data_IF_743436625058
#
_entry.id   IF_743436625058
#
_cell.length_a   1.000
_cell.length_b   1.000
_cell.length_c   1.000
_cell.angle_alpha   90.00
_cell.angle_beta   90.00
_cell.angle_gamma   90.00
#
_symmetry.space_group_name_H-M   'P 1'
#
loop_
_entity.id
_entity.type
_entity.pdbx_description
1 polymer ?
#
# COMPACT_ATOMS: atom_id res chain seq x y z
N UNK A 1 22.55 12.69 -0.22
CA UNK A 1 22.06 13.41 -0.93
C UNK A 1 22.40 13.12 -2.27
N UNK A 2 21.48 13.43 -3.76
CA UNK A 2 22.10 12.95 -4.64
C UNK A 2 22.98 14.07 -5.61
N UNK A 3 23.61 13.50 -6.31
CA UNK A 3 24.91 14.40 -7.09
C UNK A 3 24.20 14.38 -8.48
N UNK A 4 24.46 15.55 -8.91
CA UNK A 4 24.26 15.43 -10.37
C UNK A 4 24.94 14.73 -11.18
N UNK A 5 26.21 14.45 -10.70
CA UNK A 5 26.89 13.40 -11.60
C UNK A 5 26.65 11.39 -11.29
N UNK A 6 25.61 11.78 -10.27
CA UNK A 6 25.32 10.24 -9.83
C UNK A 6 23.92 10.27 -10.94
N UNK A 7 23.41 11.56 -11.10
CA UNK A 7 22.08 11.30 -12.11
C UNK A 7 22.74 11.16 -13.78
N UNK A 8 23.59 11.62 -13.64
CA UNK A 8 23.90 11.66 -15.36
C UNK A 8 24.74 9.87 -15.68
N UNK A 9 25.17 9.45 -14.64
CA UNK A 9 25.64 8.33 -14.45
C UNK A 9 24.42 7.17 -15.19
N UNK A 10 23.42 7.78 -14.25
CA UNK A 10 21.54 6.65 -13.75
C UNK A 10 21.51 6.89 -15.52
N UNK A 11 21.58 8.00 -15.70
CA UNK A 11 21.27 7.96 -17.32
C UNK A 11 21.22 7.83 -18.32
N UNK A 12 22.88 7.34 -18.20
CA UNK A 12 23.63 6.38 -19.23
C UNK A 12 23.36 4.64 -19.19
N UNK A 13 22.81 4.54 -17.62
CA UNK A 13 22.79 3.15 -17.33
C UNK A 13 21.46 2.44 -18.18
N UNK A 14 20.71 3.67 -17.56
CA UNK A 14 19.09 3.45 -18.30
C UNK A 14 19.29 3.34 -20.20
N UNK A 15 20.05 4.17 -20.48
CA UNK A 15 20.32 4.12 -22.16
C UNK A 15 21.11 3.28 -22.70
N UNK A 16 21.91 2.42 -21.71
CA UNK A 16 23.03 1.36 -22.20
C UNK A 16 22.11 -0.11 -21.56
N UNK A 17 21.74 -0.15 -20.90
CA UNK A 17 21.37 -1.62 -20.35
C UNK A 17 19.83 -1.25 -20.07
N UNK A 18 19.06 -2.86 -20.56
CA UNK A 18 18.00 -3.21 -20.41
C UNK A 18 16.96 -3.80 -19.31
N UNK A 19 17.00 -2.67 -18.27
CA UNK A 19 16.57 -2.06 -17.13
C UNK A 19 15.42 -2.60 -16.74
N UNK A 20 14.83 -3.31 -15.97
CA UNK A 20 13.00 -2.83 -15.84
C UNK A 20 12.93 -2.70 -14.06
N UNK A 21 11.90 -1.59 -13.20
CA UNK A 21 11.87 -1.84 -12.29
C UNK A 21 10.34 -3.04 -12.14
N UNK A 22 10.83 -4.13 -11.13
CA UNK A 22 9.68 -4.65 -10.53
C UNK A 22 8.30 -4.25 -10.02
N UNK A 23 8.92 -3.40 -8.94
CA UNK A 23 7.31 -2.93 -8.30
C UNK A 23 8.20 -1.44 -8.12
N UNK A 24 6.72 -0.53 -7.93
CA UNK A 24 6.81 0.48 -6.58
C UNK A 24 5.55 0.09 -6.06
N UNK A 25 6.38 0.47 -4.88
CA UNK A 25 5.11 0.70 -3.38
C UNK A 25 5.07 1.60 -3.05
N UNK A 26 3.86 2.11 -2.51
CA UNK A 26 3.53 2.98 -1.63
C UNK A 26 2.87 2.67 -0.69
N UNK A 27 3.84 3.10 0.26
CA UNK A 27 3.17 2.64 2.15
C UNK A 27 2.19 3.96 2.62
N UNK A 28 1.51 3.57 3.02
CA UNK A 28 0.40 4.19 3.45
C UNK A 28 -0.01 3.83 5.25
N UNK A 29 -0.10 4.70 6.16
CA UNK A 29 0.04 4.62 7.19
C UNK A 29 -1.76 4.54 8.06
N UNK A 30 -2.33 3.66 8.08
CA UNK A 30 -3.96 3.60 8.96
C UNK A 30 -3.87 3.90 10.48
N UNK A 31 -2.97 4.07 11.21
CA UNK A 31 -2.80 4.37 12.54
C UNK A 31 -4.01 5.76 12.67
N UNK A 32 -4.07 6.29 12.02
CA UNK A 32 -4.95 7.56 11.82
C UNK A 32 -6.38 7.31 11.55
N UNK A 33 -6.94 6.30 10.78
CA UNK A 33 -7.91 5.68 10.35
C UNK A 33 -9.17 4.84 11.71
N UNK A 34 -8.06 4.44 12.69
CA UNK A 34 -9.24 4.11 14.13
C UNK A 34 -10.01 4.96 14.02
N UNK A 35 -11.66 4.74 13.90
CA UNK A 35 -12.68 4.52 14.12
C UNK A 35 -13.03 4.49 15.51
N UNK A 36 -14.41 5.08 16.41
CA UNK A 36 -15.31 4.13 16.76
C UNK A 36 -15.51 3.01 16.75
N UNK A 37 -15.86 2.39 15.78
CA UNK A 37 -16.34 1.39 15.38
C UNK A 37 -15.60 0.74 14.02
N UNK A 38 -16.05 -0.38 13.59
CA UNK A 38 -15.69 -1.04 12.20
C UNK A 38 -15.57 -0.23 11.00
N UNK A 39 -17.08 -0.10 11.16
CA UNK A 39 -17.40 0.76 9.40
C UNK A 39 -16.99 2.28 9.87
N UNK A 40 -16.53 3.24 10.88
CA UNK A 40 -16.47 4.52 10.77
C UNK A 40 -14.83 3.98 10.34
N UNK A 41 -13.69 2.80 10.40
CA UNK A 41 -12.54 2.44 10.48
C UNK A 41 -12.16 2.52 8.80
N UNK A 42 -13.39 1.42 8.12
CA UNK A 42 -13.62 1.13 6.54
C UNK A 42 -13.68 2.27 6.45
N UNK A 43 -14.90 3.06 6.69
CA UNK A 43 -14.72 4.43 5.41
C UNK A 43 -13.54 5.70 5.78
N UNK A 44 -12.98 5.34 6.57
CA UNK A 44 -11.48 6.37 6.78
C UNK A 44 -10.28 5.51 5.53
N UNK A 45 -10.28 4.22 6.11
CA UNK A 45 -9.52 3.38 5.08
C UNK A 45 -9.21 4.00 3.95
N UNK A 46 -10.56 3.51 3.44
CA UNK A 46 -11.07 3.45 1.85
C UNK A 46 -10.87 4.73 1.26
N UNK A 47 -11.16 6.12 2.32
CA UNK A 47 -10.59 7.47 1.72
C UNK A 47 -8.95 7.62 2.21
N UNK A 48 -8.53 7.53 3.07
CA UNK A 48 -7.06 7.11 3.04
C UNK A 48 -6.48 6.55 1.71
N UNK A 49 -6.98 5.45 1.51
CA UNK A 49 -6.07 4.53 0.15
C UNK A 49 -6.34 5.44 -1.12
N UNK A 50 -7.50 5.98 -1.45
CA UNK A 50 -8.00 6.45 -2.44
C UNK A 50 -7.35 8.00 -2.74
N UNK A 51 -7.80 8.58 -1.87
CA UNK A 51 -6.99 10.16 -1.41
C UNK A 51 -5.52 9.95 -1.77
N UNK A 52 -4.97 9.27 -1.39
CA UNK A 52 -3.39 9.31 -1.46
C UNK A 52 -2.85 8.59 -2.66
N UNK A 53 -3.44 7.70 -2.80
CA UNK A 53 -2.69 6.72 -4.12
C UNK A 53 -3.52 7.13 -5.61
N UNK A 54 -4.44 7.86 -5.70
CA UNK A 54 -4.99 8.02 -7.08
C UNK A 54 -4.17 8.10 -7.73
N UNK A 55 -3.04 8.88 -7.88
CA UNK A 55 -2.53 9.30 -8.86
C UNK A 55 -1.30 8.08 -9.15
N UNK A 56 -1.42 6.84 -8.13
CA UNK A 56 0.23 6.02 -8.44
C UNK A 56 0.40 5.48 -9.71
N UNK A 57 -0.57 4.63 -10.45
CA UNK A 57 -1.25 4.46 -11.56
C UNK A 57 -0.40 5.09 -12.60
N UNK A 58 -1.15 6.67 -12.79
CA UNK A 58 -0.85 7.03 -13.67
C UNK A 58 0.62 7.95 -13.66
N UNK A 59 0.93 7.86 -12.75
CA UNK A 59 2.34 8.41 -12.44
C UNK A 59 3.45 7.84 -12.77
N UNK A 60 3.27 6.06 -12.58
CA UNK A 60 4.10 5.11 -12.78
C UNK A 60 4.55 5.21 -14.51
N UNK A 61 2.89 5.66 -15.17
CA UNK A 61 3.06 4.88 -16.52
C UNK A 61 3.32 5.95 -16.91
N UNK A 62 3.90 7.27 -16.81
CA UNK A 62 4.34 8.25 -17.08
C UNK A 62 5.72 8.34 -17.13
N UNK A 63 6.60 7.29 -15.98
CA UNK A 63 7.35 7.69 -15.83
C UNK A 63 7.92 6.85 -16.83
N UNK A 64 7.42 5.24 -17.28
CA UNK A 64 7.77 4.41 -17.84
C UNK A 64 8.10 5.08 -19.29
N UNK A 65 6.58 5.67 -19.84
CA UNK A 65 6.98 7.00 -21.04
C UNK A 65 8.46 7.79 -20.85
N UNK A 66 8.39 8.31 -20.04
CA UNK A 66 9.39 9.18 -20.15
C UNK A 66 10.93 8.72 -20.27
N UNK A 67 11.09 7.38 -19.47
CA UNK A 67 12.55 7.04 -19.24
C UNK A 67 12.40 5.75 -19.80
N UNK A 68 11.48 5.17 -21.07
CA UNK A 68 11.57 3.77 -21.18
C UNK A 68 11.76 2.47 -20.31
N UNK A 69 11.33 2.96 -19.29
CA UNK A 69 11.83 1.55 -18.17
C UNK A 69 10.42 1.20 -18.08
N UNK A 70 10.30 -0.37 -17.94
CA UNK A 70 8.68 -0.78 -17.49
C UNK A 70 8.93 -1.14 -16.34
N UNK A 71 7.57 -0.36 -15.65
CA UNK A 71 7.74 -0.80 -14.09
C UNK A 71 5.76 -1.51 -14.15
N UNK A 72 7.14 -2.76 -13.79
CA UNK A 72 5.85 -4.12 -14.16
C UNK A 72 4.76 -4.09 -12.70
N UNK A 73 5.20 -3.72 -11.55
CA UNK A 73 3.77 -3.27 -10.76
C UNK A 73 3.91 -2.43 -9.69
N UNK A 74 2.37 -1.95 -9.67
CA UNK A 74 2.70 -0.59 -8.02
C UNK A 74 1.95 -1.56 -7.48
N UNK A 75 2.10 -1.44 -6.42
CA UNK A 75 1.77 -1.89 -5.07
C UNK A 75 1.28 -0.93 -3.74
N UNK A 76 0.42 -1.30 -2.99
CA UNK A 76 0.05 -0.22 -1.76
C UNK A 76 0.88 -1.49 -0.67
N UNK A 77 1.32 -1.11 0.58
CA UNK A 77 1.28 -1.32 1.39
C UNK A 77 1.20 -1.02 2.73
N UNK A 78 -0.04 -1.34 3.96
CA UNK A 78 -0.76 -0.97 4.47
C UNK A 78 -0.09 -0.82 6.58
N UNK A 79 0.04 -0.38 7.19
CA UNK A 79 -0.37 -0.79 8.72
C UNK A 79 -0.68 -2.39 8.60
N UNK A 80 -0.22 -2.85 9.62
CA UNK A 80 -0.73 -4.43 9.77
C UNK A 80 -2.08 -4.02 10.58
N UNK A 81 -3.01 -4.83 9.60
CA UNK A 81 -4.48 -4.83 10.06
C UNK A 81 -4.60 -5.22 11.54
N UNK A 82 -4.09 -6.25 12.50
CA UNK A 82 -4.04 -6.39 13.56
C UNK A 82 -4.34 -5.20 14.61
N UNK A 83 -3.16 -4.20 14.13
CA UNK A 83 -2.99 -3.00 14.96
C UNK A 83 -3.89 -2.28 14.75
N UNK A 84 -5.09 -2.34 13.34
CA UNK A 84 -5.59 -0.93 13.15
C UNK A 84 -7.24 -1.43 13.92
N UNK A 85 -7.29 -2.65 13.61
CA UNK A 85 -8.82 -3.33 13.95
C UNK A 85 -8.68 -3.79 15.44
N UNK A 86 -7.34 -3.55 16.04
CA UNK A 86 -7.33 -3.89 17.45
C UNK A 86 -8.36 -3.29 18.46
N UNK A 87 -8.67 -2.21 18.41
CA UNK A 87 -9.75 -1.47 19.60
C UNK A 87 -11.09 -1.90 18.82
N UNK A 88 -11.18 -2.12 17.72
CA UNK A 88 -13.22 -1.84 17.06
C UNK A 88 -13.31 -3.14 16.43
N UNK A 89 -12.44 -4.00 15.86
CA UNK A 89 -12.98 -5.48 15.99
C UNK A 89 -13.07 -6.29 16.80
N UNK A 90 -13.80 -7.02 16.97
CA UNK A 90 -14.37 -7.91 18.17
C UNK A 90 -14.46 -9.36 17.70
N UNK A 91 -14.76 -9.35 16.00
CA UNK A 91 -14.84 -10.71 15.90
C UNK A 91 -13.90 -11.14 14.02
N UNK A 92 -14.24 -12.27 13.95
CA UNK A 92 -13.20 -12.35 12.29
C UNK A 92 -14.05 -11.68 11.35
N UNK A 93 -15.42 -11.80 11.38
CA UNK A 93 -16.06 -10.71 10.25
C UNK A 93 -15.75 -9.31 10.43
N UNK A 94 -16.11 -8.86 11.33
CA UNK A 94 -14.73 -7.48 11.77
C UNK A 94 -13.88 -7.22 10.51
N UNK A 95 -12.90 -8.38 10.74
CA UNK A 95 -11.61 -8.12 10.46
C UNK A 95 -12.01 -8.28 8.56
N UNK A 96 -12.51 -9.13 8.16
CA UNK A 96 -12.84 -9.62 6.72
C UNK A 96 -13.76 -8.34 6.17
N UNK A 97 -14.71 -7.44 7.13
CA UNK A 97 -14.85 -6.20 6.84
C UNK A 97 -13.59 -5.17 6.51
N UNK A 98 -13.36 -5.35 6.96
CA UNK A 98 -11.19 -4.20 6.57
C UNK A 98 -10.83 -4.71 5.35
N UNK A 99 -10.55 -6.37 5.34
CA UNK A 99 -10.29 -6.84 3.95
C UNK A 99 -11.02 -6.56 2.61
N UNK A 100 -12.58 -6.65 2.48
CA UNK A 100 -12.87 -6.43 1.63
C UNK A 100 -13.09 -4.49 1.51
N UNK A 101 -12.58 -3.61 2.10
CA UNK A 101 -12.61 -2.40 2.23
C UNK A 101 -10.85 -2.07 1.35
N UNK A 102 -10.11 -2.83 1.86
CA UNK A 102 -8.42 -2.56 1.45
C UNK A 102 -8.90 -3.61 -0.13
N UNK A 103 -9.48 -4.48 -0.86
CA UNK A 103 -9.78 -4.53 -1.43
C UNK A 103 -10.28 -3.99 -2.89
N UNK A 104 -11.46 -3.33 -2.18
CA UNK A 104 -12.42 -2.19 -2.86
C UNK A 104 -11.82 -0.92 -3.04
N UNK A 105 -10.55 -0.42 -2.27
CA UNK A 105 -9.84 0.72 -2.23
C UNK A 105 -8.47 0.19 -3.36
N UNK A 106 -8.15 -1.16 -3.57
CA UNK A 106 -7.01 -1.60 -4.22
C UNK A 106 -7.35 -1.23 -6.08
N UNK A 107 -9.13 -2.33 -6.15
CA UNK A 107 -9.46 -1.39 -7.08
C UNK A 107 -9.52 -0.50 -7.58
N UNK A 108 -10.32 0.10 -7.16
CA UNK A 108 -10.09 1.84 -7.10
C UNK A 108 -9.81 2.33 -7.95
N UNK A 109 -8.45 2.45 -7.16
CA UNK A 109 -6.53 2.92 -7.95
C UNK A 109 -6.13 2.04 -8.30
N UNK A 110 -6.37 1.12 -8.96
CA UNK A 110 -5.92 0.28 -10.01
C UNK A 110 -5.05 -0.55 -9.48
N UNK A 111 -4.61 -0.86 -8.34
CA UNK A 111 -3.05 -1.01 -8.32
C UNK A 111 -2.94 -2.49 -8.62
N UNK A 112 -1.95 -3.59 -8.25
CA UNK A 112 -1.87 -4.52 -8.50
C UNK A 112 -2.24 -5.67 -7.36
N UNK A 113 -1.79 -5.00 -6.18
CA UNK A 113 -1.92 -5.66 -4.86
C UNK A 113 -1.80 -4.58 -3.68
N UNK A 114 -2.73 -5.28 -2.53
CA UNK A 114 -2.61 -4.35 -1.63
C UNK A 114 -1.96 -5.37 -0.24
N UNK A 115 -1.05 -5.15 0.51
CA UNK A 115 0.04 -5.66 1.62
C UNK A 115 -0.72 -4.85 2.83
N UNK A 116 -0.81 -5.92 3.57
CA UNK A 116 -1.01 -5.40 4.84
C UNK A 116 -1.61 -5.93 6.22
N UNK A 117 -2.50 -7.05 5.46
CA UNK A 117 -3.57 -7.71 6.37
C UNK A 117 -2.48 -8.49 7.14
N UNK A 118 -1.93 -8.44 7.99
CA UNK A 118 -1.24 -8.92 8.60
C UNK A 118 -0.71 -8.66 10.08
N UNK A 119 -0.63 -9.40 10.95
CA UNK A 119 -0.36 -9.28 12.63
C UNK A 119 1.39 -9.69 12.56
N UNK A 120 1.74 -9.26 14.17
CA UNK A 120 3.03 -9.33 14.40
C UNK A 120 2.80 -10.17 15.81
N UNK A 121 2.90 -11.47 15.88
CA UNK A 121 3.17 -12.33 16.60
C UNK A 121 4.02 -12.99 17.01
N UNK A 122 5.13 -12.62 16.92
CA UNK A 122 6.95 -12.73 17.29
C UNK A 122 6.88 -13.13 19.00
N UNK A 123 6.21 -12.73 19.85
CA UNK A 123 6.38 -12.24 21.18
C UNK A 123 4.48 -12.22 22.13
N UNK A 124 4.10 -13.66 21.14
CA UNK A 124 2.67 -13.68 21.85
C UNK A 124 1.74 -12.70 21.09
N UNK A 125 0.55 -13.41 21.03
CA UNK A 125 -0.77 -12.73 20.50
C UNK A 125 -1.38 -12.24 21.54
N UNK A 126 -2.08 -11.30 20.73
CA UNK A 126 -3.47 -10.50 21.29
C UNK A 126 -4.51 -11.07 20.82
N UNK A 127 -5.73 -10.80 21.48
CA UNK A 127 -6.65 -11.50 21.00
C UNK A 127 -7.21 -10.85 19.35
N UNK A 128 -6.90 -9.40 19.09
CA UNK A 128 -6.92 -8.92 17.69
C UNK A 128 -6.00 -10.13 16.88
N UNK A 129 -4.69 -9.94 17.22
CA UNK A 129 -3.88 -11.07 16.51
C UNK A 129 -4.86 -12.35 15.99
N UNK A 130 -5.50 -12.81 17.40
CA UNK A 130 -6.40 -14.15 16.92
C UNK A 130 -7.38 -13.95 15.96
N UNK A 131 -8.02 -13.11 16.02
CA UNK A 131 -9.06 -12.87 14.66
C UNK A 131 -8.81 -11.96 13.64
N UNK A 132 -7.68 -12.00 13.44
CA UNK A 132 -7.12 -11.15 12.20
C UNK A 132 -6.99 -12.49 11.27
#
# INVERSE_FOLDING_TARGET
MITLNEVIETNEMVSRMNLDVRTITMGISLLDCVGKDVQETCDKIYKKITDSARDLVATGQEITKMYGIPIVHKRISVTPIALVGGSVCKTTDDFVEIAKTLDKAAAEVGVNFIGGYSALVSKGMTEADRLL
#
